data_IF_426188323891
#
_entry.id   IF_426188323891
#
_cell.length_a   1.000
_cell.length_b   1.000
_cell.length_c   1.000
_cell.angle_alpha   90.00
_cell.angle_beta   90.00
_cell.angle_gamma   90.00
#
_symmetry.space_group_name_H-M   'P 1'
#
loop_
_entity.id
_entity.type
_entity.pdbx_description
1 polymer ?
#
# COMPACT_ATOMS: atom_id res chain seq x y z
N UNK A 1 18.72 -20.11 3.52
CA UNK A 1 17.97 -18.71 3.63
C UNK A 1 16.41 -19.40 3.12
N UNK A 2 15.35 -18.88 3.69
CA UNK A 2 13.90 -19.22 3.09
C UNK A 2 13.34 -18.25 2.97
N UNK A 3 13.49 -17.80 1.27
CA UNK A 3 13.34 -16.83 0.74
C UNK A 3 11.79 -16.64 0.05
N UNK A 4 10.89 -17.00 0.44
CA UNK A 4 9.45 -17.13 -0.41
C UNK A 4 8.65 -16.42 1.00
N UNK A 5 8.25 -16.74 2.24
CA UNK A 5 7.75 -15.96 2.86
C UNK A 5 7.73 -14.90 3.14
N UNK A 6 8.95 -14.64 3.76
CA UNK A 6 9.84 -13.10 3.84
C UNK A 6 10.00 -11.90 2.73
N UNK A 7 9.65 -12.66 1.69
CA UNK A 7 9.35 -11.40 0.38
C UNK A 7 7.77 -11.26 0.54
N UNK A 8 6.97 -11.91 0.68
CA UNK A 8 5.46 -11.71 1.10
C UNK A 8 5.39 -10.53 2.10
N UNK A 9 5.43 -11.00 3.40
CA UNK A 9 5.22 -10.49 4.65
C UNK A 9 6.07 -8.89 4.00
N UNK A 10 7.30 -8.93 3.80
CA UNK A 10 8.00 -7.54 3.73
C UNK A 10 7.07 -6.42 2.58
N UNK A 11 6.73 -7.21 1.61
CA UNK A 11 5.74 -6.41 0.70
C UNK A 11 4.53 -6.10 1.38
N UNK A 12 3.79 -6.63 2.25
CA UNK A 12 2.84 -6.69 3.14
C UNK A 12 3.28 -5.12 4.35
N UNK A 13 4.11 -5.42 4.89
CA UNK A 13 4.72 -4.28 5.67
C UNK A 13 4.51 -2.96 5.05
N UNK A 14 5.98 -3.20 4.04
CA UNK A 14 5.67 -1.92 3.26
C UNK A 14 4.59 -0.90 2.43
N UNK A 15 3.70 -1.77 2.59
CA UNK A 15 2.38 -1.35 1.78
C UNK A 15 1.89 -0.90 3.12
N UNK A 16 1.52 -1.19 4.12
CA UNK A 16 1.12 -0.97 5.54
C UNK A 16 1.71 0.86 6.13
N UNK A 17 3.08 0.55 5.79
CA UNK A 17 4.01 1.68 5.80
C UNK A 17 3.34 2.88 5.49
N UNK A 18 3.59 2.41 3.70
CA UNK A 18 2.94 3.71 2.67
C UNK A 18 1.96 4.35 2.75
N UNK A 19 0.86 3.23 3.59
CA UNK A 19 -0.80 4.22 3.25
C UNK A 19 -0.90 5.05 4.90
N UNK A 20 0.07 4.27 5.68
CA UNK A 20 -0.13 5.04 7.13
C UNK A 20 0.36 6.83 7.08
N UNK A 21 1.97 6.40 6.36
CA UNK A 21 2.88 7.59 5.54
C UNK A 21 1.95 9.07 5.63
N UNK A 22 1.12 8.30 3.72
CA UNK A 22 -0.01 8.86 3.11
C UNK A 22 -1.09 9.57 4.21
N UNK A 23 -1.44 8.66 4.97
CA UNK A 23 -2.72 9.11 5.59
C UNK A 23 -2.49 10.36 6.90
N UNK A 24 -1.71 10.17 7.46
CA UNK A 24 -0.95 11.11 8.12
C UNK A 24 -0.29 12.38 7.18
N UNK A 25 -0.14 12.52 6.33
CA UNK A 25 0.19 13.53 5.14
C UNK A 25 -1.40 14.20 4.78
N UNK A 26 -2.10 13.53 4.41
CA UNK A 26 -3.66 13.61 3.76
C UNK A 26 -4.74 13.34 4.88
N UNK A 27 -4.75 13.89 5.53
CA UNK A 27 -6.45 13.44 6.21
C UNK A 27 -7.65 13.18 5.26
N UNK A 28 -8.53 12.48 6.30
CA UNK A 28 -9.44 12.14 5.25
C UNK A 28 -10.00 11.76 3.66
N UNK A 29 -8.77 11.29 3.15
CA UNK A 29 -8.70 11.01 2.10
C UNK A 29 -9.47 9.64 2.12
N UNK A 30 -10.01 9.19 0.57
CA UNK A 30 -10.41 8.29 0.61
C UNK A 30 -9.74 7.00 -0.54
N UNK A 31 -10.33 5.72 -0.12
CA UNK A 31 -9.36 4.49 -0.53
C UNK A 31 -9.23 4.55 -1.91
N UNK A 32 -9.59 5.37 -2.96
CA UNK A 32 -9.13 6.01 -4.12
C UNK A 32 -7.96 6.87 -3.85
N UNK A 33 -8.10 7.56 -3.27
CA UNK A 33 -6.91 8.50 -3.65
C UNK A 33 -5.34 7.63 -2.96
N UNK A 34 -5.91 6.68 -1.67
CA UNK A 34 -4.54 6.40 -1.45
C UNK A 34 -4.39 5.57 -2.42
N UNK A 35 -5.05 4.71 -3.28
CA UNK A 35 -4.85 3.63 -4.18
C UNK A 35 -3.71 3.99 -5.96
N UNK A 36 -4.32 5.35 -6.12
CA UNK A 36 -4.25 6.55 -7.08
C UNK A 36 -2.86 6.83 -6.68
N UNK A 37 -2.62 7.50 -5.69
CA UNK A 37 -1.21 7.81 -5.44
C UNK A 37 0.24 6.69 -4.86
N UNK A 38 -0.57 5.80 -4.24
CA UNK A 38 0.28 4.76 -4.19
C UNK A 38 0.41 3.83 -6.01
N UNK A 39 -0.04 3.66 -6.72
CA UNK A 39 0.09 3.01 -7.83
C UNK A 39 0.81 3.77 -8.91
N UNK A 40 0.03 5.23 -9.21
CA UNK A 40 0.93 6.27 -9.87
C UNK A 40 2.35 6.92 -9.17
N UNK A 41 2.36 7.47 -8.46
CA UNK A 41 3.04 8.42 -7.89
C UNK A 41 4.33 7.53 -6.88
N UNK A 42 4.33 6.88 -5.60
CA UNK A 42 4.92 5.47 -5.45
C UNK A 42 5.27 4.51 -6.25
N UNK A 43 5.09 4.42 -7.51
CA UNK A 43 4.80 3.10 -8.53
C UNK A 43 4.85 1.65 -7.50
N UNK A 44 3.96 1.43 -6.67
CA UNK A 44 3.64 0.13 -6.27
C UNK A 44 2.62 -0.54 -7.01
N UNK A 45 2.82 -1.06 -8.42
CA UNK A 45 1.84 -1.56 -9.06
C UNK A 45 2.14 -2.90 -9.03
N UNK A 46 3.22 -3.53 -8.38
CA UNK A 46 3.30 -4.90 -8.25
C UNK A 46 2.76 -5.33 -7.10
N UNK A 47 2.44 -4.41 -6.23
CA UNK A 47 1.36 -4.70 -5.01
C UNK A 47 -0.38 -5.31 -5.29
N UNK A 48 -0.44 -5.34 -6.40
CA UNK A 48 -1.52 -5.65 -6.90
C UNK A 48 -3.10 -4.50 -6.23
N UNK A 49 -2.73 -3.61 -6.27
CA UNK A 49 -3.69 -2.83 -5.66
C UNK A 49 -4.74 -2.26 -5.81
N UNK A 50 -6.21 -2.40 -4.96
CA UNK A 50 -7.06 -1.79 -5.23
C UNK A 50 -7.69 -1.01 -4.31
N UNK A 51 -8.85 -0.39 -4.85
CA UNK A 51 -9.61 0.51 -3.35
C UNK A 51 -10.42 -0.81 -2.36
N UNK A 52 -10.91 -1.83 -2.63
CA UNK A 52 -11.22 -3.20 -1.70
C UNK A 52 -9.93 -3.29 -0.75
N UNK A 53 -8.66 -3.69 -1.65
CA UNK A 53 -7.69 -3.91 -0.56
C UNK A 53 -7.09 -3.14 -0.05
N UNK A 54 -6.99 -1.38 -0.47
CA UNK A 54 -6.73 -0.26 0.79
C UNK A 54 -7.88 -0.80 2.28
N UNK A 55 -9.11 -0.38 1.44
CA UNK A 55 -10.50 -0.41 2.40
C UNK A 55 -10.94 -1.55 3.32
N UNK A 56 -9.40 -2.71 3.24
CA UNK A 56 -9.83 -3.30 4.33
C UNK A 56 -8.80 -3.46 5.37
N UNK A 57 -7.77 -2.70 5.11
CA UNK A 57 -7.32 -2.36 6.35
C UNK A 57 -7.32 -1.48 6.87
#
# INVERSE_FOLDING_TARGET
MRGKGSQKEARLERLKEEIIEYIAGVPDCSAADIVHYLSNERRMRNHGLTTRKVGLF
#
